data_IF_613295032488
#
_entry.id   IF_613295032488
#
_cell.length_a   1.000
_cell.length_b   1.000
_cell.length_c   1.000
_cell.angle_alpha   90.00
_cell.angle_beta   90.00
_cell.angle_gamma   90.00
#
_symmetry.space_group_name_H-M   'P 1'
#
loop_
_entity.id
_entity.type
_entity.pdbx_description
1 polymer ?
#
# COMPACT_ATOMS: atom_id res chain seq x y z
N UNK A 1 0.06 -18.05 -9.43
CA UNK A 1 -1.69 -18.12 -9.51
C UNK A 1 -1.50 -16.67 -10.49
N UNK A 2 -0.50 -16.64 -11.65
CA UNK A 2 -0.21 -15.74 -12.05
C UNK A 2 -1.43 -15.09 -13.42
N UNK A 3 -2.21 -16.02 -13.89
CA UNK A 3 -3.43 -16.09 -14.55
C UNK A 3 -4.96 -15.34 -13.88
N UNK A 4 -5.14 -14.25 -14.71
CA UNK A 4 -6.65 -13.38 -13.63
C UNK A 4 -7.82 -14.78 -13.78
N UNK A 5 -7.85 -15.23 -15.03
CA UNK A 5 -8.83 -15.77 -15.03
C UNK A 5 -9.21 -17.04 -14.39
N UNK A 6 -8.01 -17.63 -13.39
CA UNK A 6 -7.79 -18.42 -12.41
C UNK A 6 -7.94 -18.06 -10.96
N UNK A 7 -7.74 -16.61 -11.09
CA UNK A 7 -8.49 -15.53 -9.12
C UNK A 7 -10.01 -15.35 -9.75
N UNK A 8 -10.27 -14.90 -10.95
CA UNK A 8 -11.60 -14.80 -11.16
C UNK A 8 -12.45 -16.09 -11.26
N UNK A 9 -12.53 -17.37 -11.59
CA UNK A 9 -12.66 -18.63 -11.34
C UNK A 9 -13.15 -19.10 -9.94
N UNK A 10 -11.74 -19.17 -9.47
CA UNK A 10 -11.94 -18.99 -7.90
C UNK A 10 -12.58 -18.80 -7.15
N UNK A 11 -13.07 -17.38 -7.05
CA UNK A 11 -13.81 -16.13 -6.32
C UNK A 11 -15.08 -16.88 -6.31
N UNK A 12 -15.59 -17.40 -8.13
CA UNK A 12 -16.85 -16.88 -8.76
C UNK A 12 -17.23 -18.59 -8.17
N UNK A 13 -16.44 -19.53 -7.97
CA UNK A 13 -16.53 -20.71 -7.69
C UNK A 13 -16.75 -20.65 -6.01
N UNK A 14 -16.03 -19.97 -5.01
CA UNK A 14 -16.31 -19.77 -3.74
C UNK A 14 -17.53 -19.40 -3.77
N UNK A 15 -18.09 -18.35 -4.03
CA UNK A 15 -19.23 -17.31 -3.74
C UNK A 15 -20.21 -18.21 -4.03
N UNK A 16 -20.18 -18.94 -4.97
CA UNK A 16 -21.79 -19.50 -5.75
C UNK A 16 -21.82 -20.76 -5.05
N UNK A 17 -20.46 -21.63 -4.41
CA UNK A 17 -20.37 -22.88 -3.50
C UNK A 17 -20.93 -22.67 -2.08
N UNK A 18 -19.97 -21.77 -1.62
CA UNK A 18 -20.10 -20.73 -0.25
C UNK A 18 -21.24 -19.62 0.18
N UNK A 19 -22.17 -19.88 -0.38
CA UNK A 19 -22.73 -18.13 -0.08
C UNK A 19 -22.57 -17.47 1.37
N UNK A 20 -22.53 -16.40 1.69
CA UNK A 20 -22.09 -15.75 2.69
C UNK A 20 -22.12 -14.31 2.55
N UNK A 21 -22.68 -13.62 3.81
CA UNK A 21 -23.31 -12.35 3.50
C UNK A 21 -21.76 -11.37 3.11
N UNK A 22 -20.75 -11.95 3.91
CA UNK A 22 -19.42 -11.57 4.08
C UNK A 22 -18.25 -11.87 3.59
N UNK A 23 -17.41 -11.71 2.86
CA UNK A 23 -16.46 -12.13 2.36
C UNK A 23 -14.88 -11.81 2.67
N UNK A 24 -14.18 -12.12 2.97
CA UNK A 24 -12.69 -11.91 2.73
C UNK A 24 -11.77 -12.70 1.79
N UNK A 25 -10.57 -11.98 0.98
CA UNK A 25 -9.98 -12.51 0.11
C UNK A 25 -8.79 -12.58 0.78
N UNK A 26 -7.78 -13.37 0.97
CA UNK A 26 -6.33 -13.26 0.93
C UNK A 26 -5.93 -13.74 -0.04
N UNK A 27 -4.94 -12.71 -0.73
CA UNK A 27 -3.67 -13.11 -1.45
C UNK A 27 -2.55 -13.02 -0.94
N UNK A 28 -2.00 -14.68 -1.08
CA UNK A 28 -0.81 -15.32 -0.80
C UNK A 28 0.37 -15.73 -1.90
N UNK A 29 1.44 -14.96 -1.68
CA UNK A 29 2.88 -15.72 -2.23
C UNK A 29 3.56 -13.92 -2.14
N UNK A 30 4.84 -14.05 -2.83
CA UNK A 30 5.64 -12.58 -3.44
C UNK A 30 4.79 -11.69 -3.51
N UNK A 31 4.92 -10.57 -3.40
CA UNK A 31 4.69 -8.72 -3.54
C UNK A 31 5.44 -7.77 -3.93
N UNK A 32 5.71 -6.92 -5.10
CA UNK A 32 6.12 -5.93 -5.23
C UNK A 32 5.88 -4.49 -5.82
N UNK A 33 5.47 -4.05 -4.77
CA UNK A 33 4.46 -3.06 -5.34
C UNK A 33 3.83 -2.82 -6.06
N UNK A 34 3.75 -1.85 -7.06
CA UNK A 34 2.87 -1.77 -8.43
C UNK A 34 3.42 -2.40 -9.45
N UNK A 35 4.13 -3.44 -9.18
CA UNK A 35 4.65 -4.88 -10.09
C UNK A 35 3.62 -5.90 -9.92
N UNK A 36 3.06 -5.79 -8.60
CA UNK A 36 1.85 -7.28 -8.37
C UNK A 36 2.35 -7.87 -7.26
N UNK A 37 1.55 -9.05 -7.48
CA UNK A 37 1.46 -9.99 -6.71
C UNK A 37 1.28 -11.80 -6.62
N UNK A 38 1.80 -12.50 -6.20
CA UNK A 38 0.72 -13.70 -5.96
C UNK A 38 1.80 -14.61 -7.32
N UNK A 39 3.13 -14.33 -7.58
CA UNK A 39 3.76 -15.10 -8.78
C UNK A 39 3.89 -16.71 -8.72
N UNK A 40 3.94 -16.96 -9.72
CA UNK A 40 3.88 -18.34 -10.58
C UNK A 40 5.33 -18.55 -11.29
N UNK A 41 5.81 -19.51 -10.92
CA UNK A 41 7.12 -20.62 -11.13
C UNK A 41 6.72 -21.55 -11.96
N UNK A 42 5.38 -21.95 -12.17
CA UNK A 42 4.91 -23.18 -12.78
C UNK A 42 4.48 -22.66 -14.11
N UNK A 43 4.43 -21.68 -14.67
CA UNK A 43 3.50 -21.12 -15.97
C UNK A 43 3.59 -21.97 -16.74
N UNK A 44 4.53 -23.28 -17.22
CA UNK A 44 4.36 -24.39 -18.09
C UNK A 44 4.92 -23.87 -19.48
N UNK A 45 5.55 -22.43 -19.39
CA UNK A 45 5.93 -21.86 -21.02
C UNK A 45 7.68 -21.71 -20.11
N UNK A 46 8.29 -21.99 -21.25
CA UNK A 46 10.31 -22.15 -20.89
C UNK A 46 10.58 -20.37 -21.12
N UNK A 47 9.48 -19.76 -22.20
CA UNK A 47 9.58 -17.93 -22.63
C UNK A 47 9.52 -17.39 -21.36
N UNK A 48 7.70 -17.84 -20.61
CA UNK A 48 8.27 -17.12 -19.32
C UNK A 48 8.14 -18.16 -18.13
N UNK A 49 9.18 -17.74 -17.06
CA UNK A 49 8.99 -18.80 -16.44
C UNK A 49 8.86 -18.84 -14.99
N UNK A 50 8.53 -17.10 -14.66
CA UNK A 50 7.84 -16.64 -13.78
C UNK A 50 6.44 -15.46 -14.67
N UNK A 51 5.28 -15.95 -13.82
CA UNK A 51 4.77 -14.94 -13.95
C UNK A 51 3.15 -14.28 -12.80
N UNK A 52 3.29 -13.16 -12.69
CA UNK A 52 2.56 -12.75 -11.26
C UNK A 52 1.07 -11.85 -11.93
N UNK A 53 0.16 -11.78 -10.85
CA UNK A 53 -0.99 -10.90 -10.88
C UNK A 53 -0.32 -9.89 -10.85
N UNK A 54 -1.19 -8.90 -12.01
CA UNK A 54 -0.54 -6.86 -12.24
C UNK A 54 -1.84 -6.77 -10.73
N UNK A 55 -1.81 -5.46 -10.19
CA UNK A 55 -3.03 -5.09 -9.92
C UNK A 55 -4.44 -4.80 -10.66
N UNK A 56 -3.73 -4.55 -11.72
CA UNK A 56 -5.03 -4.31 -13.18
C UNK A 56 -5.74 -5.75 -13.39
N UNK A 57 -4.88 -6.59 -13.48
CA UNK A 57 -5.55 -8.05 -13.53
C UNK A 57 -6.64 -8.37 -12.59
N UNK A 58 -6.15 -8.00 -11.23
CA UNK A 58 -6.64 -8.50 -9.88
C UNK A 58 -7.61 -7.59 -9.40
N UNK A 59 -7.71 -6.17 -9.68
CA UNK A 59 -8.85 -5.59 -9.99
C UNK A 59 -10.36 -6.09 -11.22
N UNK A 60 -9.68 -6.61 -12.29
CA UNK A 60 -10.19 -7.03 -13.52
C UNK A 60 -10.74 -8.34 -12.96
N UNK A 61 -10.01 -9.16 -12.44
CA UNK A 61 -10.52 -10.20 -11.82
C UNK A 61 -11.67 -10.27 -10.85
N UNK A 62 -11.69 -9.27 -9.71
CA UNK A 62 -12.69 -8.78 -8.54
C UNK A 62 -13.62 -7.60 -9.36
N UNK A 63 -13.54 -7.28 -10.68
CA UNK A 63 -14.78 -6.53 -11.30
C UNK A 63 -16.28 -7.16 -10.97
N UNK A 64 -17.36 -6.31 -10.52
CA UNK A 64 -18.65 -7.26 -10.17
C UNK A 64 -18.59 -7.67 -8.51
N UNK A 65 -17.38 -8.13 -7.75
CA UNK A 65 -17.21 -8.74 -6.94
C UNK A 65 -17.37 -7.66 -5.48
N UNK A 66 -18.04 -7.70 -4.57
CA UNK A 66 -18.53 -7.27 -3.31
C UNK A 66 -17.48 -8.39 -2.24
N UNK A 67 -16.46 -7.35 -1.69
CA UNK A 67 -15.40 -7.60 -0.53
C UNK A 67 -15.73 -6.73 0.64
N UNK A 68 -15.48 -7.73 2.17
CA UNK A 68 -15.42 -7.03 3.23
C UNK A 68 -13.97 -6.20 3.48
N UNK A 69 -13.08 -7.47 3.14
CA UNK A 69 -11.45 -7.39 3.15
C UNK A 69 -11.10 -7.83 2.09
N UNK A 70 -10.46 -7.26 1.58
CA UNK A 70 -8.97 -7.78 0.49
C UNK A 70 -7.75 -7.95 1.17
N UNK A 71 -7.01 -8.84 1.66
CA UNK A 71 -6.24 -9.04 2.94
C UNK A 71 -4.92 -9.42 1.57
N UNK A 72 -3.57 -9.04 2.00
CA UNK A 72 -2.59 -9.51 1.16
C UNK A 72 -1.43 -9.39 2.39
N UNK A 73 -1.40 -11.12 2.26
CA UNK A 73 -0.18 -11.76 3.13
C UNK A 73 0.98 -11.95 1.66
N UNK A 74 1.77 -10.81 1.80
CA UNK A 74 2.54 -10.08 0.69
C UNK A 74 3.02 -8.97 0.75
N UNK A 75 4.42 -8.80 0.27
CA UNK A 75 5.36 -7.58 0.47
C UNK A 75 4.40 -6.39 -0.19
N UNK A 76 4.57 -5.24 0.36
CA UNK A 76 4.76 -3.75 -0.03
C UNK A 76 3.62 -3.04 -0.56
N UNK A 77 2.15 -4.22 -0.40
CA UNK A 77 0.95 -3.45 -1.03
C UNK A 77 0.24 -2.53 0.10
N UNK A 78 0.57 -2.11 0.73
CA UNK A 78 0.30 -0.73 1.42
C UNK A 78 0.81 0.27 1.31
N UNK A 79 1.17 0.19 0.22
CA UNK A 79 1.38 1.15 -1.12
C UNK A 79 0.05 2.40 -1.51
N UNK A 80 -0.12 3.84 -1.56
CA UNK A 80 -1.33 4.49 -1.74
C UNK A 80 -1.28 3.98 -3.68
N UNK A 81 -0.75 3.99 -4.09
CA UNK A 81 -0.46 3.40 -5.67
C UNK A 81 -1.04 2.40 -5.99
N UNK A 82 -0.92 1.30 -4.84
CA UNK A 82 -1.53 0.13 -5.51
C UNK A 82 -3.15 0.18 -4.68
N UNK A 83 -3.49 0.82 -3.52
CA UNK A 83 -4.33 1.30 -2.73
C UNK A 83 -5.52 1.31 -3.59
N UNK A 84 -5.40 2.54 -4.05
CA UNK A 84 -5.44 3.25 -5.19
C UNK A 84 -6.33 2.42 -6.55
N UNK A 85 -5.49 1.65 -6.79
CA UNK A 85 -5.94 1.00 -7.97
C UNK A 85 -7.02 0.51 -8.36
N UNK A 86 -7.13 -0.02 -6.93
CA UNK A 86 -8.55 -0.74 -6.25
C UNK A 86 -9.75 -0.10 -6.67
N UNK A 87 -9.73 1.28 -5.55
CA UNK A 87 -10.18 2.45 -6.18
C UNK A 87 -11.05 2.59 -7.45
N UNK A 88 -9.66 3.11 -7.96
CA UNK A 88 -10.18 3.95 -9.25
C UNK A 88 -10.73 2.77 -10.44
N UNK A 89 -10.94 1.52 -10.29
CA UNK A 89 -10.91 0.11 -11.15
C UNK A 89 -12.78 0.13 -10.64
N UNK A 90 -13.34 0.68 -9.52
CA UNK A 90 -14.70 0.75 -9.15
C UNK A 90 -14.94 -0.66 -8.17
N UNK A 91 -13.98 -1.36 -7.74
CA UNK A 91 -13.95 -2.40 -7.08
C UNK A 91 -14.67 -2.25 -5.56
N UNK A 92 -15.65 -2.94 -4.98
CA UNK A 92 -16.28 -2.99 -4.47
C UNK A 92 -15.47 -3.49 -3.18
N UNK A 93 -14.92 -2.69 -2.18
CA UNK A 93 -13.76 -3.61 -1.30
C UNK A 93 -13.94 -2.14 0.25
N UNK A 94 -14.34 -2.80 1.11
CA UNK A 94 -14.70 -1.94 2.11
C UNK A 94 -13.01 -1.44 2.96
N UNK A 95 -12.38 -2.50 3.41
CA UNK A 95 -11.31 -2.82 3.99
C UNK A 95 -10.26 -3.26 2.80
N UNK A 96 -8.64 -2.77 2.92
CA UNK A 96 -7.32 -3.44 2.49
C UNK A 96 -6.72 -3.61 3.27
N UNK A 97 -6.50 -5.02 4.14
CA UNK A 97 -5.23 -4.98 5.21
C UNK A 97 -3.67 -5.60 4.50
N UNK A 98 -3.27 -4.71 4.38
CA UNK A 98 -1.39 -4.63 3.84
C UNK A 98 -0.44 -4.40 4.71
N UNK A 99 0.90 -4.34 4.30
CA UNK A 99 2.54 -3.85 4.65
C UNK A 99 2.82 -2.73 3.91
N UNK A 100 3.41 -1.85 4.35
CA UNK A 100 4.33 -0.81 3.59
C UNK A 100 5.83 -1.48 3.41
N UNK A 101 6.19 -2.44 3.95
CA UNK A 101 7.39 -2.87 3.81
C UNK A 101 6.69 -4.77 3.70
N UNK A 102 8.14 -5.67 4.20
CA UNK A 102 7.78 -6.90 4.12
C UNK A 102 7.16 -7.83 4.93
N UNK A 103 6.61 -8.88 4.16
CA UNK A 103 5.74 -10.03 5.13
C UNK A 103 7.13 -10.79 5.51
N UNK A 104 7.68 -11.62 6.60
CA UNK A 104 8.18 -12.16 6.84
C UNK A 104 7.38 -13.83 6.64
N UNK A 105 8.10 -14.94 6.02
CA UNK A 105 8.13 -15.96 5.64
C UNK A 105 6.85 -17.03 6.12
N UNK A 106 6.24 -16.61 7.53
CA UNK A 106 5.33 -17.04 8.12
C UNK A 106 4.22 -16.70 7.97
N UNK A 107 4.01 -15.94 7.22
CA UNK A 107 2.69 -14.91 6.88
C UNK A 107 1.88 -14.39 7.83
N UNK A 108 0.49 -14.41 7.46
CA UNK A 108 -0.73 -14.03 8.71
C UNK A 108 -0.29 -15.42 9.73
N UNK A 109 -0.98 -15.03 10.93
CA UNK A 109 -1.13 -15.78 11.93
C UNK A 109 -2.82 -16.35 12.08
N UNK A 110 -3.13 -17.35 10.97
CA UNK A 110 -4.00 -17.42 10.43
C UNK A 110 -4.80 -18.30 11.75
N UNK A 111 -4.70 -19.09 12.11
CA UNK A 111 -4.91 -19.83 13.41
C UNK A 111 -5.45 -18.76 14.62
N UNK A 112 -5.05 -17.61 14.84
CA UNK A 112 -5.24 -16.83 15.74
C UNK A 112 -6.43 -15.71 15.41
N UNK A 113 -6.53 -15.35 13.89
CA UNK A 113 -7.32 -14.44 13.63
C UNK A 113 -8.65 -14.88 13.27
N UNK A 114 -8.60 -16.58 12.54
CA UNK A 114 -9.71 -17.63 12.81
C UNK A 114 -10.39 -17.60 13.99
N UNK A 115 -9.66 -17.71 15.04
CA UNK A 115 -10.02 -18.54 15.91
C UNK A 115 -10.67 -17.15 17.05
N UNK A 116 -10.20 -15.97 16.38
CA UNK A 116 -10.68 -14.48 17.40
C UNK A 116 -12.30 -14.33 16.70
N UNK A 117 -12.36 -14.59 15.56
CA UNK A 117 -13.53 -14.46 14.30
C UNK A 117 -14.40 -15.12 14.92
N UNK A 118 -13.85 -16.82 15.20
CA UNK A 118 -15.02 -18.06 15.80
C UNK A 118 -15.32 -17.94 16.83
N UNK A 119 -14.74 -17.11 17.90
CA UNK A 119 -15.06 -16.53 19.26
C UNK A 119 -15.57 -15.40 19.16
N UNK A 120 -15.79 -14.43 18.09
CA UNK A 120 -16.86 -13.21 18.27
C UNK A 120 -17.28 -13.37 17.04
N UNK A 121 -18.28 -14.09 16.62
CA UNK A 121 -18.79 -14.72 14.59
C UNK A 121 -19.75 -13.13 14.30
N UNK A 122 -19.65 -11.98 14.92
CA UNK A 122 -20.82 -10.79 14.84
C UNK A 122 -19.56 -9.49 14.25
N UNK A 123 -18.59 -9.86 14.31
CA UNK A 123 -17.80 -9.05 14.13
C UNK A 123 -17.70 -8.30 12.90
N UNK A 124 -17.70 -7.29 12.58
CA UNK A 124 -18.15 -6.53 11.21
C UNK A 124 -16.41 -6.46 10.43
N UNK A 125 -16.25 -5.67 9.48
CA UNK A 125 -15.23 -6.38 8.83
C UNK A 125 -13.77 -4.90 9.02
N UNK A 126 -14.67 -3.96 9.67
CA UNK A 126 -13.49 -2.97 10.90
C UNK A 126 -13.04 -3.58 12.04
N UNK A 127 -13.92 -3.89 12.73
CA UNK A 127 -13.30 -4.96 13.94
C UNK A 127 -12.30 -6.04 13.54
N UNK A 128 -12.90 -7.43 12.35
CA UNK A 128 -12.36 -8.10 11.86
C UNK A 128 -10.44 -7.68 11.24
N UNK A 129 -10.42 -6.65 10.50
CA UNK A 129 -9.26 -5.99 9.84
C UNK A 129 -8.53 -5.05 10.75
N UNK A 130 -8.75 -4.33 12.25
CA UNK A 130 -7.99 -4.75 13.25
C UNK A 130 -7.33 -5.93 13.96
N UNK A 131 -8.10 -6.78 14.15
CA UNK A 131 -8.39 -8.38 14.87
C UNK A 131 -6.91 -8.74 13.66
N UNK A 132 -6.77 -8.21 12.26
CA UNK A 132 -5.72 -9.28 11.38
C UNK A 132 -4.40 -8.38 11.16
N UNK A 133 -4.44 -6.84 11.58
CA UNK A 133 -3.53 -6.36 12.33
C UNK A 133 -2.60 -6.41 13.57
N UNK A 134 -3.87 -6.65 14.76
CA UNK A 134 -3.29 -6.83 16.16
C UNK A 134 -2.74 -8.20 16.43
N UNK A 135 -3.40 -9.41 15.70
CA UNK A 135 -2.88 -11.14 15.58
C UNK A 135 -1.43 -11.21 14.66
N UNK A 136 -1.33 -10.27 14.06
CA UNK A 136 -0.32 -10.14 12.92
C UNK A 136 1.00 -9.32 14.29
N UNK A 137 0.73 -8.62 14.34
CA UNK A 137 1.84 -7.99 15.10
C UNK A 137 2.38 -8.62 16.44
N UNK A 138 0.95 -8.87 16.97
CA UNK A 138 1.44 -9.96 18.43
C UNK A 138 2.15 -11.53 18.49
N UNK A 139 1.69 -11.72 17.55
CA UNK A 139 2.44 -13.13 16.68
C UNK A 139 3.81 -12.31 16.46
N UNK A 140 4.28 -11.60 15.42
CA UNK A 140 5.46 -11.39 15.56
C UNK A 140 6.55 -10.90 16.79
N UNK A 141 6.28 -10.36 17.69
CA UNK A 141 6.36 -9.59 18.92
C UNK A 141 6.60 -10.80 19.94
N UNK A 142 5.95 -12.06 19.78
CA UNK A 142 6.08 -13.05 20.31
C UNK A 142 7.26 -13.97 19.80
N UNK A 143 7.48 -13.53 18.86
CA UNK A 143 8.78 -14.64 18.05
C UNK A 143 10.25 -13.94 18.56
N UNK A 144 10.68 -15.20 19.61
CA UNK A 144 12.05 -14.62 19.85
C UNK A 144 13.32 -14.55 19.13
N UNK A 145 14.31 -14.40 18.75
CA UNK A 145 14.62 -12.87 18.78
C UNK A 145 13.52 -11.96 18.05
N UNK A 146 12.85 -11.23 19.05
CA UNK A 146 11.96 -9.86 18.55
C UNK A 146 12.42 -8.87 17.56
N UNK A 147 12.88 -9.28 16.63
CA UNK A 147 13.53 -8.21 15.45
C UNK A 147 13.55 -8.58 14.05
N UNK A 148 11.66 -9.01 14.15
CA UNK A 148 11.40 -9.18 12.67
C UNK A 148 10.86 -7.62 12.39
N UNK A 149 11.12 -6.76 11.34
CA UNK A 149 10.72 -5.02 10.72
C UNK A 149 9.07 -5.52 10.15
N UNK A 150 8.31 -5.49 10.85
CA UNK A 150 7.13 -6.05 10.82
C UNK A 150 6.02 -4.95 11.07
N UNK A 151 5.34 -4.41 10.01
CA UNK A 151 4.11 -3.14 10.02
C UNK A 151 2.84 -4.08 9.04
N UNK A 152 1.99 -3.91 9.83
CA UNK A 152 0.47 -3.75 8.88
C UNK A 152 -0.55 -3.20 9.28
N UNK A 153 -1.28 -3.08 8.42
CA UNK A 153 -1.97 -1.64 7.92
C UNK A 153 -4.14 -2.21 8.17
N UNK A 154 -5.00 -2.17 8.45
CA UNK A 154 -5.82 -1.77 7.68
C UNK A 154 -6.59 -0.67 7.01
N UNK A 155 -6.77 -0.64 6.16
CA UNK A 155 -7.10 0.67 5.27
C UNK A 155 -8.80 0.90 5.04
N UNK A 156 -8.89 1.33 5.35
CA UNK A 156 -10.21 2.22 4.81
C UNK A 156 -10.86 2.74 3.64
N UNK A 157 -11.06 2.11 2.80
CA UNK A 157 -11.20 2.31 1.16
C UNK A 157 -12.32 3.53 1.15
N UNK A 158 -12.90 3.66 1.69
CA UNK A 158 -14.06 4.98 1.79
C UNK A 158 -13.31 6.45 2.06
N UNK A 159 -11.92 6.20 2.50
CA UNK A 159 -11.04 7.60 2.59
C UNK A 159 -10.26 7.68 1.16
N UNK A 160 -9.87 6.45 0.42
CA UNK A 160 -8.96 6.69 -0.21
C UNK A 160 -9.03 7.46 -1.87
N UNK A 161 -10.30 7.74 -2.17
CA UNK A 161 -10.49 8.92 -3.14
C UNK A 161 -9.78 9.99 -2.63
N UNK A 162 -10.75 10.58 -1.60
CA UNK A 162 -10.23 11.88 -0.65
C UNK A 162 -8.60 12.24 -0.31
N UNK A 163 -8.12 10.98 0.29
CA UNK A 163 -6.52 10.83 0.30
C UNK A 163 -5.75 11.61 -1.09
N UNK A 164 -6.59 11.18 -2.32
CA UNK A 164 -5.59 11.08 -3.63
C UNK A 164 -6.04 12.55 -3.91
N UNK A 165 -7.21 13.10 -3.62
CA UNK A 165 -7.95 14.56 -4.11
C UNK A 165 -7.24 15.40 -3.56
N UNK A 166 -6.89 15.27 -1.79
CA UNK A 166 -5.82 15.90 -0.94
C UNK A 166 -4.59 15.93 -1.36
N UNK A 167 -4.31 14.90 -1.57
CA UNK A 167 -2.58 14.65 -2.20
C UNK A 167 -2.26 15.86 -3.35
N UNK A 168 -3.49 15.34 -4.32
CA UNK A 168 -3.26 16.24 -5.60
C UNK A 168 -3.18 17.57 -4.93
N UNK A 169 -4.04 18.54 -4.45
CA UNK A 169 -3.74 19.95 -3.68
C UNK A 169 -2.80 20.19 -2.51
N UNK A 170 -2.14 19.05 -2.31
CA UNK A 170 -1.35 19.37 -1.41
C UNK A 170 0.77 19.50 -2.64
N UNK A 171 0.18 18.73 -3.67
CA UNK A 171 0.97 18.35 -4.87
C UNK A 171 1.25 19.74 -5.79
N UNK A 172 -0.49 20.33 -5.99
CA UNK A 172 -0.33 21.67 -6.58
C UNK A 172 0.52 23.16 -6.35
N UNK A 173 0.35 22.86 -4.34
CA UNK A 173 0.70 23.90 -3.50
C UNK A 173 2.69 23.88 -3.62
N UNK A 174 3.18 22.51 -3.52
CA UNK A 174 4.48 22.43 -3.91
C UNK A 174 4.94 22.49 -4.73
N UNK A 175 4.44 22.25 -5.92
CA UNK A 175 4.88 22.68 -7.32
C UNK A 175 4.49 24.33 -7.77
N UNK A 176 3.98 25.10 -7.19
CA UNK A 176 4.24 26.29 -7.49
C UNK A 176 5.08 26.90 -6.37
N UNK A 177 5.17 26.49 -5.35
CA UNK A 177 6.61 26.95 -4.26
C UNK A 177 8.27 26.39 -5.08
N UNK A 178 7.89 25.41 -5.90
CA UNK A 178 9.43 25.00 -6.38
C UNK A 178 9.72 25.90 -7.85
N UNK A 179 8.75 25.76 -8.42
CA UNK A 179 8.74 26.73 -9.56
C UNK A 179 8.81 28.69 -9.18
N UNK A 180 8.23 28.73 -7.99
CA UNK A 180 8.56 30.05 -7.42
C UNK A 180 10.38 30.55 -6.96
N UNK A 181 9.88 31.88 -6.51
CA UNK A 181 11.12 32.93 -6.00
C UNK A 181 11.85 31.81 -4.27
N UNK A 182 10.85 31.09 -4.12
CA UNK A 182 11.60 30.26 -2.73
C UNK A 182 11.62 28.89 -2.80
N UNK A 183 12.04 28.54 -4.43
CA UNK A 183 12.09 27.19 -4.28
C UNK A 183 13.24 26.53 -3.68
N UNK A 184 14.16 27.57 -3.03
CA UNK A 184 15.36 26.22 -2.31
C UNK A 184 14.45 25.66 -1.07
N UNK A 185 13.91 26.88 -0.26
CA UNK A 185 13.27 26.26 0.72
C UNK A 185 12.15 25.59 0.60
N UNK A 186 11.21 25.18 -0.19
CA UNK A 186 10.78 24.25 -0.73
C UNK A 186 11.34 22.74 -1.15
N UNK A 187 11.96 22.79 -1.62
CA UNK A 187 13.24 21.60 -1.65
C UNK A 187 13.90 21.28 -0.65
N UNK A 188 13.98 22.07 0.31
CA UNK A 188 14.91 21.97 1.62
C UNK A 188 13.32 21.31 2.60
N UNK A 189 12.68 21.76 2.40
CA UNK A 189 11.38 20.87 3.41
C UNK A 189 10.67 19.70 2.50
N UNK A 190 10.87 19.90 1.50
CA UNK A 190 10.13 18.31 0.79
C UNK A 190 11.03 17.28 1.30
N UNK A 191 12.50 17.83 0.38
CA UNK A 191 13.38 16.16 1.46
C UNK A 191 13.63 16.55 2.72
N UNK A 192 13.33 17.47 3.71
CA UNK A 192 13.29 17.02 5.09
C UNK A 192 12.49 16.20 5.48
N UNK A 193 10.97 16.19 4.82
CA UNK A 193 9.40 15.69 4.96
C UNK A 193 9.84 14.15 4.43
N UNK A 194 10.50 14.36 2.91
CA UNK A 194 10.77 12.65 2.54
C UNK A 194 11.88 12.12 3.56
N UNK A 195 12.88 12.74 4.03
CA UNK A 195 13.58 12.03 4.75
C UNK A 195 13.26 11.53 6.07
N UNK A 196 12.11 12.35 6.76
CA UNK A 196 11.47 12.05 7.72
C UNK A 196 10.80 10.39 7.51
N UNK A 197 10.09 10.71 6.82
CA UNK A 197 9.24 9.17 6.15
C UNK A 197 9.77 7.95 5.66
N UNK A 198 11.35 8.20 4.92
CA UNK A 198 11.94 7.47 4.70
C UNK A 198 12.13 6.30 5.01
N UNK A 199 11.91 4.78 4.72
CA UNK A 199 11.32 3.50 4.94
C UNK A 199 12.91 2.54 4.79
N UNK A 200 14.44 3.05 5.58
CA UNK A 200 14.88 2.71 5.03
C UNK A 200 15.47 1.09 5.16
N UNK A 201 14.23 0.50 5.93
CA UNK A 201 13.96 -1.18 6.02
C UNK A 201 13.14 -2.05 5.38
N UNK A 202 12.32 -0.97 4.37
CA UNK A 202 11.38 -1.24 3.44
C UNK A 202 12.21 -1.95 1.78
N UNK A 203 11.35 -2.59 0.95
CA UNK A 203 11.88 -2.72 0.22
C UNK A 203 13.06 -1.46 -1.05
N UNK A 204 13.74 -1.49 -1.66
CA UNK A 204 14.85 -0.72 -2.09
C UNK A 204 15.52 -0.03 -1.16
N UNK A 205 15.03 -0.02 -0.13
CA UNK A 205 15.77 0.41 1.58
C UNK A 205 15.84 2.14 1.17
N UNK A 206 16.63 3.11 1.45
CA UNK A 206 16.75 4.30 1.84
C UNK A 206 16.09 5.34 0.26
N UNK A 207 15.92 4.66 -0.98
CA UNK A 207 15.99 5.06 -2.49
C UNK A 207 14.46 5.73 -2.62
N UNK A 208 13.22 5.25 -2.35
CA UNK A 208 12.10 5.18 -3.18
C UNK A 208 11.31 5.71 -2.09
N UNK A 209 10.60 4.59 -1.14
CA UNK A 209 9.76 4.63 -0.43
C UNK A 209 9.40 5.39 0.83
N UNK A 210 8.46 5.86 1.10
CA UNK A 210 8.18 6.81 2.07
C UNK A 210 7.54 6.50 3.05
N UNK A 211 7.02 6.49 4.47
CA UNK A 211 6.00 6.62 4.77
C UNK A 211 4.90 7.56 4.41
N UNK A 212 3.86 7.93 3.97
CA UNK A 212 2.92 8.66 3.70
C UNK A 212 2.44 9.67 5.21
N UNK A 213 1.56 9.02 6.09
CA UNK A 213 1.57 9.82 7.30
C UNK A 213 2.65 10.90 7.32
N UNK A 214 3.57 10.09 8.13
CA UNK A 214 4.99 11.00 8.22
C UNK A 214 5.47 12.07 6.93
N UNK A 215 5.44 12.23 6.32
CA UNK A 215 5.66 12.63 4.88
C UNK A 215 4.55 13.94 4.96
N UNK A 216 3.53 14.02 5.33
CA UNK A 216 2.75 15.13 5.32
C UNK A 216 3.07 15.36 6.72
N UNK A 217 2.73 14.81 7.82
CA UNK A 217 2.90 15.54 9.03
C UNK A 217 4.22 16.58 9.32
N UNK A 218 5.08 16.19 8.47
CA UNK A 218 6.68 16.60 8.19
C UNK A 218 6.37 18.11 7.66
N UNK A 219 5.79 17.99 6.62
CA UNK A 219 5.18 18.87 5.86
C UNK A 219 4.36 20.21 6.71
N UNK A 220 3.26 19.54 7.15
CA UNK A 220 2.48 20.28 8.54
C UNK A 220 2.95 21.15 9.14
N UNK A 221 4.80 20.47 9.69
CA UNK A 221 5.53 21.42 10.60
C UNK A 221 6.16 22.50 9.96
N UNK A 222 6.01 22.98 8.55
CA UNK A 222 6.37 24.09 7.92
C UNK A 222 5.19 25.55 7.11
N UNK A 223 4.05 25.19 8.02
CA UNK A 223 3.00 25.35 7.58
C UNK A 223 2.58 25.10 6.64
N UNK A 224 2.04 24.16 6.06
CA UNK A 224 1.48 23.73 4.82
C UNK A 224 0.41 23.16 5.15
N UNK A 225 -1.11 23.78 5.38
CA UNK A 225 -2.42 23.73 5.65
C UNK A 225 -2.62 22.40 4.76
N UNK A 226 -2.81 21.97 3.36
CA UNK A 226 -3.02 21.03 2.52
C UNK A 226 -2.35 20.02 3.51
N UNK A 227 -0.76 19.48 3.82
CA UNK A 227 -0.59 18.64 4.37
C UNK A 227 -1.00 18.36 5.81
N UNK A 228 -1.52 19.25 6.26
CA UNK A 228 -1.72 19.16 7.99
C UNK A 228 -3.21 18.18 7.24
N UNK A 229 -4.29 18.32 6.54
CA UNK A 229 -5.38 18.22 6.39
C UNK A 229 -5.36 16.44 5.50
N UNK A 230 -4.43 16.35 4.39
CA UNK A 230 -3.84 14.62 3.61
C UNK A 230 -3.26 14.04 5.56
N UNK A 231 -2.70 14.50 6.71
CA UNK A 231 -2.44 13.86 7.72
C UNK A 231 -3.15 13.30 8.80
N UNK A 232 -4.52 14.29 8.77
CA UNK A 232 -5.09 13.97 9.26
C UNK A 232 -6.28 12.93 9.17
N UNK A 233 -6.80 13.12 7.71
CA UNK A 233 -7.40 11.83 6.85
C UNK A 233 -6.57 10.73 6.53
N UNK A 234 -5.27 10.62 6.93
CA UNK A 234 -4.59 9.12 6.69
C UNK A 234 -4.72 8.69 7.84
N UNK A 235 -4.94 9.15 9.46
CA UNK A 235 -5.24 8.81 10.98
C UNK A 235 -6.73 8.45 10.62
N UNK A 236 -7.35 8.96 10.27
CA UNK A 236 -8.62 8.37 10.29
C UNK A 236 -8.97 7.33 9.32
N UNK A 237 -8.46 6.72 8.39
CA UNK A 237 -8.36 6.30 7.30
C UNK A 237 -7.40 4.59 8.02
N UNK A 238 -6.55 4.86 8.20
CA UNK A 238 -4.92 3.61 8.55
C UNK A 238 -5.48 3.91 9.95
N UNK A 239 -5.87 2.19 10.71
CA UNK A 239 -5.56 1.66 11.62
C UNK A 239 -4.22 0.50 11.10
N UNK A 240 -3.07 1.23 11.94
CA UNK A 240 -1.96 0.47 11.85
C UNK A 240 -0.78 0.27 13.25
N UNK A 241 -0.18 -1.20 13.11
CA UNK A 241 0.72 -1.54 14.24
C UNK A 241 1.80 -1.86 13.73
N UNK A 242 2.85 -1.40 14.03
CA UNK A 242 4.62 -2.00 14.00
C UNK A 242 5.10 -2.31 14.66
N UNK A 243 6.17 -3.32 14.63
CA UNK A 243 6.98 -3.28 16.03
C UNK A 243 7.95 -2.32 16.24
N UNK A 244 8.39 -2.08 17.17
CA UNK A 244 9.53 -1.61 17.79
C UNK A 244 10.61 -0.63 16.56
N UNK A 245 11.06 -2.18 15.93
CA UNK A 245 12.23 -1.29 14.57
C UNK A 245 11.26 -0.79 13.87
N UNK A 246 10.01 -0.80 12.99
CA UNK A 246 9.45 -0.18 12.25
C UNK A 246 7.94 0.83 12.84
N UNK A 247 8.18 1.34 14.00
CA UNK A 247 7.18 2.43 15.29
C UNK A 247 6.87 3.26 13.68
N UNK A 248 7.29 3.53 12.77
CA UNK A 248 6.81 4.80 12.34
C UNK A 248 6.71 4.37 10.58
N UNK A 249 6.12 3.78 10.90
CA UNK A 249 5.40 3.02 9.92
C UNK A 249 4.12 3.11 10.31
N UNK A 250 3.17 3.51 9.28
CA UNK A 250 1.86 4.24 10.27
C UNK A 250 0.74 3.71 9.14
N UNK A 251 1.26 3.01 7.96
CA UNK A 251 0.63 2.06 7.35
C UNK A 251 0.31 2.54 6.05
N UNK A 252 0.24 3.43 5.45
CA UNK A 252 0.05 3.82 4.48
C UNK A 252 1.65 4.53 3.42
N UNK A 253 1.90 3.70 2.37
CA UNK A 253 3.82 4.28 2.11
C UNK A 253 3.29 4.78 0.47
N UNK A 254 4.07 5.39 0.21
CA UNK A 254 4.76 6.36 -1.19
C UNK A 254 5.71 5.95 -1.70
N UNK A 255 5.58 5.78 -2.77
CA UNK A 255 7.02 5.82 -4.13
C UNK A 255 7.11 7.12 -4.36
N UNK A 256 8.55 7.55 -3.74
CA UNK A 256 9.32 8.61 -3.42
C UNK A 256 10.59 8.44 -4.16
N UNK A 257 11.13 8.47 -5.59
CA UNK A 257 12.09 8.20 -5.73
C UNK A 257 13.23 10.04 -5.46
N UNK A 258 14.71 9.89 -5.03
CA UNK A 258 15.05 10.64 -4.63
C UNK A 258 15.99 11.64 -5.68
N UNK A 259 15.61 11.76 -6.77
CA UNK A 259 15.65 12.00 -8.08
C UNK A 259 15.18 11.17 -9.68
N UNK A 260 15.27 11.96 -10.18
CA UNK A 260 15.05 11.45 -12.18
C UNK A 260 15.63 10.20 -12.51
N UNK A 261 16.96 10.32 -11.85
CA UNK A 261 18.62 9.45 -11.98
C UNK A 261 17.92 8.19 -11.26
N UNK A 262 17.45 8.06 -9.98
CA UNK A 262 17.11 7.02 -9.13
C UNK A 262 15.77 6.55 -9.99
N UNK A 263 14.74 7.06 -10.52
CA UNK A 263 13.99 7.17 -11.27
C UNK A 263 13.53 5.89 -12.04
N UNK A 264 15.04 6.09 -12.88
CA UNK A 264 15.01 5.25 -14.38
C UNK A 264 16.13 4.19 -13.70
N UNK A 265 16.40 4.25 -12.91
CA UNK A 265 18.12 3.46 -12.11
C UNK A 265 17.28 2.10 -12.36
N UNK A 266 17.49 1.36 -13.23
CA UNK A 266 16.72 -0.15 -13.24
C UNK A 266 17.05 -1.26 -12.67
N UNK A 267 18.17 -0.89 -11.42
CA UNK A 267 18.19 -2.05 -10.65
C UNK A 267 17.16 -2.28 -9.43
N UNK A 268 16.33 -2.37 -9.12
CA UNK A 268 15.60 -2.18 -7.61
C UNK A 268 13.68 -1.88 -8.58
N UNK A 269 13.24 -0.85 -9.38
CA UNK A 269 11.88 -0.86 -9.86
C UNK A 269 12.05 -1.02 -11.32
N UNK A 270 10.66 -1.10 -12.06
CA UNK A 270 10.41 -0.79 -13.21
C UNK A 270 9.57 0.42 -13.40
N UNK A 271 9.84 1.22 -13.92
CA UNK A 271 9.16 2.61 -14.29
C UNK A 271 7.67 2.71 -15.18
N UNK A 272 8.07 1.51 -15.58
CA UNK A 272 6.48 1.11 -16.47
C UNK A 272 5.44 0.68 -16.08
N UNK A 273 5.88 -0.29 -14.74
CA UNK A 273 4.78 -0.55 -13.72
C UNK A 273 4.16 0.69 -12.92
N UNK A 274 5.23 1.41 -12.72
CA UNK A 274 4.76 2.83 -11.84
C UNK A 274 3.84 3.37 -12.72
N UNK A 275 4.73 3.50 -13.91
CA UNK A 275 3.65 4.68 -14.86
C UNK A 275 2.27 3.91 -15.62
N UNK A 276 2.24 2.96 -15.30
CA UNK A 276 0.88 2.26 -15.71
C UNK A 276 -0.01 2.08 -14.42
N UNK A 277 0.05 2.38 -13.50
CA UNK A 277 -0.85 2.68 -12.15
C UNK A 277 -1.60 4.38 -12.32
N UNK A 278 -2.99 3.95 -11.68
CA UNK A 278 -3.52 5.26 -11.90
C UNK A 278 -3.05 6.48 -11.06
N UNK A 279 -3.02 6.35 -10.25
CA UNK A 279 -2.33 7.07 -8.82
C UNK A 279 -1.32 8.58 -9.59
N UNK A 280 -0.12 8.00 -9.99
CA UNK A 280 0.93 8.85 -10.69
C UNK A 280 -0.26 10.26 -11.46
N UNK A 281 -0.58 10.13 -12.15
CA UNK A 281 -1.62 10.84 -12.64
C UNK A 281 -2.28 11.77 -12.37
N UNK A 282 -3.13 11.60 -10.79
CA UNK A 282 -3.20 12.25 -9.90
C UNK A 282 -2.83 13.73 -9.56
N UNK A 283 -1.45 13.73 -10.00
CA UNK A 283 -0.92 14.74 -10.17
C UNK A 283 0.84 14.79 -9.14
N UNK A 284 0.50 13.32 -8.49
CA UNK A 284 2.01 13.55 -8.15
C UNK A 284 3.47 13.37 -8.94
N UNK A 285 2.62 12.61 -10.37
CA UNK A 285 3.58 12.34 -10.99
C UNK A 285 4.36 14.18 -11.64
N UNK A 286 3.70 15.08 -11.97
CA UNK A 286 4.28 16.17 -12.48
C UNK A 286 4.91 16.69 -11.14
N UNK A 287 4.27 16.26 -10.31
CA UNK A 287 5.32 16.77 -8.67
C UNK A 287 6.55 16.89 -8.78
N UNK A 288 6.44 15.05 -8.97
CA UNK A 288 8.22 14.43 -8.80
C UNK A 288 8.54 14.82 -10.39
N UNK A 289 8.23 14.96 -11.30
CA UNK A 289 8.89 15.64 -12.31
C UNK A 289 9.47 17.04 -11.84
N UNK A 290 8.50 17.78 -11.66
CA UNK A 290 9.09 19.31 -11.13
C UNK A 290 10.23 19.33 -9.78
N UNK A 291 9.81 18.90 -8.79
CA UNK A 291 10.91 18.19 -8.06
C UNK A 291 11.86 18.00 -8.33
N UNK A 292 12.11 17.04 -8.89
CA UNK A 292 13.73 16.49 -9.96
C UNK A 292 13.92 17.78 -10.70
N UNK A 293 13.34 19.00 -10.95
CA UNK A 293 14.36 19.90 -12.29
C UNK A 293 13.76 19.55 -13.44
N UNK A 294 12.67 18.57 -13.85
CA UNK A 294 12.38 17.84 -15.36
C UNK A 294 11.21 18.68 -15.98
#
# INVERSE_FOLDING_TARGET
MGDPDTLRSFVKFTMRSFRASHYVLVLWDHGDDFSGCCWDDHTGDPEVPEDGLTHQEIAGALSGVELDILAFDTCVEGMIEVVYEYACYGSQIDYVVATEGYVPYSGYPYSAVLNALAANSDMDSSDLSMVMVDEYIAYYDSKRPASRLVQMGAIDMTYVDLIVEQLGSLTDVLEEGLLGPDSENYHGWIAAARGAGNMGWSEYGWEAYVDLPTFANTLGTFDFHEATIVYETLKDAVYSKASWAMKSAEGMGIFFPSSYASFYSKIWWNPEDYLAMQFPYEGFWAFLQTYWGK
#
